data_IF_094602729893
#
_entry.id   IF_094602729893
#
_cell.length_a   1.000
_cell.length_b   1.000
_cell.length_c   1.000
_cell.angle_alpha   90.00
_cell.angle_beta   90.00
_cell.angle_gamma   90.00
#
_symmetry.space_group_name_H-M   'P 1'
#
loop_
_entity.id
_entity.type
_entity.pdbx_description
1 polymer ?
#
# COMPACT_ATOMS: atom_id res chain seq x y z
N UNK A 1 14.40 -7.04 -15.09
CA UNK A 1 14.43 -6.20 -13.82
C UNK A 1 14.78 -4.82 -14.68
N UNK A 2 14.05 -3.67 -14.63
CA UNK A 2 14.30 -2.06 -14.79
C UNK A 2 15.57 -1.74 -15.29
N UNK A 3 16.34 -1.14 -16.31
CA UNK A 3 17.64 -0.92 -16.74
C UNK A 3 17.72 0.65 -15.44
N UNK A 4 18.65 0.89 -15.14
CA UNK A 4 18.82 2.18 -14.23
C UNK A 4 18.60 3.20 -15.20
N UNK A 5 18.83 3.86 -16.32
CA UNK A 5 18.08 4.95 -17.43
C UNK A 5 16.78 4.83 -17.10
N UNK A 6 15.92 3.87 -17.24
CA UNK A 6 14.37 3.65 -17.52
C UNK A 6 14.06 3.50 -15.95
N UNK A 7 14.87 3.79 -14.87
CA UNK A 7 14.34 4.21 -13.30
C UNK A 7 14.36 5.66 -13.12
N UNK A 8 15.45 5.56 -13.79
CA UNK A 8 15.49 7.58 -13.77
C UNK A 8 15.12 8.40 -14.68
N UNK A 9 14.53 7.56 -15.73
CA UNK A 9 13.21 8.28 -16.77
C UNK A 9 11.95 8.06 -16.34
N UNK A 10 11.58 7.07 -15.77
CA UNK A 10 10.63 6.83 -14.67
C UNK A 10 10.12 7.81 -13.52
N UNK A 11 11.53 8.07 -13.10
CA UNK A 11 11.09 8.48 -11.72
C UNK A 11 11.03 10.24 -12.15
N UNK A 12 11.75 10.54 -13.21
CA UNK A 12 12.21 12.22 -13.61
C UNK A 12 10.74 12.22 -14.65
N UNK A 13 10.38 11.89 -15.21
CA UNK A 13 8.80 12.22 -15.83
C UNK A 13 8.01 12.34 -14.51
N UNK A 14 7.72 11.56 -13.35
CA UNK A 14 6.78 11.45 -12.74
C UNK A 14 6.82 12.65 -12.00
N UNK A 15 7.91 13.04 -11.27
CA UNK A 15 8.80 14.32 -10.25
C UNK A 15 8.04 15.11 -11.63
N UNK A 16 8.43 15.53 -12.90
CA UNK A 16 8.12 16.48 -13.75
C UNK A 16 6.97 17.07 -13.72
N UNK A 17 6.29 15.46 -14.10
CA UNK A 17 4.70 15.95 -13.97
C UNK A 17 4.04 16.31 -12.90
N UNK A 18 4.16 15.63 -11.76
CA UNK A 18 3.62 16.25 -10.64
C UNK A 18 4.03 17.25 -9.99
N UNK A 19 5.79 18.02 -10.35
CA UNK A 19 5.91 19.39 -9.78
C UNK A 19 5.28 20.84 -11.18
N UNK A 20 4.55 20.04 -11.96
CA UNK A 20 3.60 21.18 -12.68
C UNK A 20 2.13 20.86 -12.59
N UNK A 21 1.69 19.68 -11.87
CA UNK A 21 0.29 19.47 -11.89
C UNK A 21 -0.14 19.65 -10.35
N UNK A 22 0.44 20.00 -9.51
CA UNK A 22 0.20 20.22 -8.37
C UNK A 22 -0.17 22.18 -8.14
N UNK A 23 0.12 22.52 -8.67
CA UNK A 23 -0.47 23.86 -9.60
C UNK A 23 -1.35 24.40 -10.39
N UNK A 24 -2.27 23.22 -10.86
CA UNK A 24 -3.09 23.01 -11.83
C UNK A 24 -3.93 23.83 -10.93
N UNK A 25 -5.36 24.62 -12.10
CA UNK A 25 -6.77 24.68 -11.13
C UNK A 25 -7.63 23.25 -10.85
N UNK A 26 -7.29 22.55 -12.14
CA UNK A 26 -8.00 20.62 -12.18
C UNK A 26 -7.51 20.26 -10.75
N UNK A 27 -6.09 20.27 -9.94
CA UNK A 27 -5.53 19.84 -9.36
C UNK A 27 -6.23 20.12 -7.70
N UNK A 28 -5.86 22.07 -7.74
CA UNK A 28 -6.92 22.63 -6.63
C UNK A 28 -8.18 22.79 -6.58
N UNK A 29 -8.96 22.23 -7.59
CA UNK A 29 -10.58 21.39 -7.52
C UNK A 29 -10.83 20.23 -6.38
N UNK A 30 -9.75 19.32 -6.43
CA UNK A 30 -9.93 18.28 -5.72
C UNK A 30 -10.29 18.92 -3.95
N UNK A 31 -9.58 20.07 -3.45
CA UNK A 31 -9.59 20.24 -2.10
C UNK A 31 -11.05 20.86 -1.83
N UNK A 32 -11.73 20.58 -2.48
CA UNK A 32 -13.36 21.35 -2.22
C UNK A 32 -14.06 20.74 -2.21
N UNK A 33 -14.58 20.04 -0.82
CA UNK A 33 -15.87 19.53 -0.35
C UNK A 33 -15.38 18.08 1.09
N UNK A 34 -16.06 17.28 0.72
CA UNK A 34 -15.36 15.94 1.76
C UNK A 34 -14.82 14.77 0.90
N UNK A 35 -14.02 14.43 1.91
CA UNK A 35 -13.54 12.67 1.46
C UNK A 35 -12.24 13.77 0.30
N UNK A 36 -11.29 14.13 0.81
CA UNK A 36 -10.50 14.91 -0.07
C UNK A 36 -9.38 13.91 -0.24
N UNK A 37 -9.21 13.11 1.14
CA UNK A 37 -7.82 12.19 0.45
C UNK A 37 -7.79 11.15 -0.65
N UNK A 38 -8.96 10.89 -0.58
CA UNK A 38 -9.39 9.69 -1.71
C UNK A 38 -9.41 10.26 -2.94
N UNK A 39 -10.07 10.96 -2.95
CA UNK A 39 -9.94 12.02 -4.55
C UNK A 39 -8.52 12.60 -4.95
N UNK A 40 -7.84 12.92 -3.56
CA UNK A 40 -6.42 13.11 -4.18
C UNK A 40 -6.00 11.50 -5.06
N UNK A 41 -5.76 10.54 -4.14
CA UNK A 41 -5.11 9.57 -4.24
C UNK A 41 -5.52 8.82 -5.61
N UNK A 42 -6.69 8.97 -5.88
CA UNK A 42 -7.77 8.61 -7.01
C UNK A 42 -7.29 9.10 -8.40
N UNK A 43 -7.08 10.67 -7.86
CA UNK A 43 -6.68 11.17 -9.05
C UNK A 43 -5.20 11.20 -9.41
N UNK A 44 -4.23 11.41 -8.13
CA UNK A 44 -2.53 10.79 -8.21
C UNK A 44 -2.66 9.81 -9.16
N UNK A 45 -3.39 8.45 -8.73
CA UNK A 45 -3.08 7.10 -9.38
C UNK A 45 -2.95 7.21 -10.63
N UNK A 46 -4.70 7.36 -11.62
CA UNK A 46 -4.71 7.90 -12.43
C UNK A 46 -3.76 8.60 -13.45
N UNK A 47 -3.61 9.94 -13.03
CA UNK A 47 -2.57 10.70 -13.59
C UNK A 47 -1.19 10.15 -13.81
N UNK A 48 -0.66 9.38 -12.91
CA UNK A 48 0.76 8.69 -13.06
C UNK A 48 0.57 7.38 -13.88
N UNK A 49 -0.38 7.05 -13.86
CA UNK A 49 -0.74 5.70 -14.36
C UNK A 49 -0.48 6.39 -16.09
N UNK A 50 -1.30 7.16 -16.44
CA UNK A 50 -1.90 8.10 -17.73
C UNK A 50 -0.08 8.54 -18.35
N UNK A 51 0.13 9.03 -17.37
CA UNK A 51 1.93 10.01 -17.70
C UNK A 51 2.87 8.89 -17.83
N UNK A 52 2.84 7.95 -17.33
CA UNK A 52 4.22 6.80 -17.47
C UNK A 52 3.24 5.80 -19.03
N UNK A 53 2.24 5.60 -19.66
CA UNK A 53 1.17 5.16 -20.64
C UNK A 53 2.11 6.18 -21.59
N UNK A 54 1.86 7.35 -21.71
CA UNK A 54 2.55 8.63 -22.56
C UNK A 54 3.84 8.30 -23.13
N UNK A 55 5.08 7.75 -21.79
CA UNK A 55 6.35 7.70 -22.04
C UNK A 55 7.40 6.36 -21.97
N UNK A 56 6.19 5.29 -21.82
CA UNK A 56 6.92 4.29 -22.09
C UNK A 56 5.89 2.90 -22.48
N UNK A 57 6.50 1.76 -22.97
CA UNK A 57 5.81 0.95 -23.58
C UNK A 57 5.57 0.05 -22.56
N UNK A 58 4.09 -0.15 -22.53
CA UNK A 58 3.48 -0.38 -21.35
C UNK A 58 2.48 -1.35 -22.04
N UNK A 59 1.80 -2.49 -20.90
CA UNK A 59 1.04 -3.69 -20.85
C UNK A 59 0.16 -3.60 -19.22
N UNK A 60 -0.84 -4.16 -19.61
CA UNK A 60 -1.89 -4.25 -18.71
C UNK A 60 -1.58 -6.00 -18.12
N UNK A 61 -2.18 -6.40 -16.95
CA UNK A 61 -2.42 -7.79 -17.11
C UNK A 61 -3.88 -7.97 -17.92
N UNK A 62 -3.88 -9.01 -18.34
CA UNK A 62 -5.36 -9.07 -18.62
C UNK A 62 -5.62 -10.25 -18.23
N UNK A 63 -7.31 -10.82 -18.14
CA UNK A 63 -7.89 -11.83 -17.60
C UNK A 63 -8.02 -12.85 -18.65
N UNK A 64 -8.38 -13.97 -18.46
CA UNK A 64 -8.70 -15.20 -19.89
C UNK A 64 -9.63 -14.25 -20.50
N UNK A 65 -10.37 -13.66 -20.62
CA UNK A 65 -11.52 -12.91 -21.34
C UNK A 65 -10.95 -11.25 -21.84
N UNK A 66 -9.67 -11.37 -21.57
CA UNK A 66 -8.94 -10.33 -22.29
C UNK A 66 -9.27 -8.60 -21.53
N UNK A 67 -9.82 -9.04 -20.59
CA UNK A 67 -10.54 -7.49 -19.33
C UNK A 67 -9.35 -6.99 -18.86
N UNK A 68 -8.65 -6.21 -18.32
CA UNK A 68 -7.54 -5.79 -17.24
C UNK A 68 -8.40 -7.09 -15.67
N UNK A 69 -7.10 -7.25 -15.26
CA UNK A 69 -7.31 -8.40 -14.28
C UNK A 69 -7.84 -7.38 -12.86
N UNK A 70 -8.58 -7.18 -12.48
CA UNK A 70 -9.06 -6.60 -10.90
C UNK A 70 -8.30 -6.86 -9.91
N UNK A 71 -6.83 -7.92 -9.85
CA UNK A 71 -6.05 -8.52 -8.88
C UNK A 71 -4.41 -8.48 -9.65
N UNK A 72 -4.42 -7.42 -10.45
CA UNK A 72 -3.20 -7.47 -11.05
C UNK A 72 -1.81 -7.51 -10.07
N UNK A 73 -0.83 -8.26 -10.54
CA UNK A 73 0.40 -7.82 -9.57
C UNK A 73 1.14 -5.97 -9.87
N UNK A 74 0.69 -5.42 -11.27
CA UNK A 74 1.26 -4.40 -11.21
C UNK A 74 -0.14 -3.20 -11.41
N UNK A 75 0.11 -2.31 -11.50
CA UNK A 75 -1.22 -1.55 -12.04
C UNK A 75 -0.61 -1.03 -13.25
N UNK A 76 0.74 -1.24 -13.56
CA UNK A 76 1.06 -1.62 -14.74
C UNK A 76 2.42 -2.25 -15.50
N UNK A 77 2.46 -2.52 -16.12
CA UNK A 77 3.52 -3.18 -16.43
C UNK A 77 4.70 -2.45 -17.49
N UNK A 78 5.65 -2.05 -17.78
CA UNK A 78 6.76 -1.26 -17.95
C UNK A 78 7.66 -2.26 -19.29
N UNK A 79 7.88 -1.84 -19.73
CA UNK A 79 8.59 -2.74 -20.44
C UNK A 79 10.11 -2.08 -20.91
N UNK A 80 11.35 -2.73 -20.39
CA UNK A 80 12.79 -2.59 -20.39
C UNK A 80 13.33 -3.38 -20.72
N UNK A 81 14.40 -3.02 -21.57
CA UNK A 81 15.73 -4.19 -22.49
C UNK A 81 14.80 -5.65 -22.72
N UNK A 82 13.76 -4.93 -23.55
CA UNK A 82 12.37 -6.20 -24.11
C UNK A 82 11.36 -7.27 -23.02
N UNK A 83 11.61 -6.82 -21.42
CA UNK A 83 10.93 -7.70 -20.65
C UNK A 83 9.76 -7.09 -20.02
N UNK A 84 8.77 -7.00 -19.36
CA UNK A 84 8.22 -6.20 -19.11
C UNK A 84 8.19 -6.27 -17.22
N UNK A 85 8.02 -5.68 -16.98
CA UNK A 85 8.31 -5.73 -15.37
C UNK A 85 7.30 -4.94 -14.79
N UNK A 86 6.82 -5.18 -13.51
CA UNK A 86 5.37 -4.86 -12.63
C UNK A 86 6.15 -2.94 -12.28
N UNK A 87 5.05 -2.38 -11.95
CA UNK A 87 5.28 -1.23 -11.22
C UNK A 87 3.89 -1.54 -10.68
N UNK A 88 3.97 -0.96 -9.64
CA UNK A 88 2.28 -0.81 -8.87
C UNK A 88 2.82 0.80 -8.24
N UNK A 89 1.58 1.78 -8.70
CA UNK A 89 2.00 2.88 -8.19
C UNK A 89 0.82 3.00 -6.62
N UNK A 90 1.48 3.97 -6.26
CA UNK A 90 0.64 4.41 -4.35
C UNK A 90 0.91 5.26 -4.36
N UNK A 91 -0.57 6.08 -3.91
CA UNK A 91 -0.72 7.77 -3.87
C UNK A 91 -1.29 8.14 -2.95
N UNK A 92 -2.05 8.80 -2.73
CA UNK A 92 -1.88 9.56 -1.12
C UNK A 92 -1.70 10.81 -0.51
N UNK A 93 -2.19 11.09 0.70
CA UNK A 93 -1.67 12.22 1.62
C UNK A 93 -0.10 12.18 2.19
N UNK A 94 0.68 12.72 2.17
CA UNK A 94 1.93 13.00 2.72
C UNK A 94 1.52 12.86 4.57
N UNK A 95 2.11 12.16 5.24
CA UNK A 95 2.12 12.02 6.23
C UNK A 95 0.90 11.42 7.23
N UNK A 96 0.10 10.65 6.07
CA UNK A 96 -0.81 10.00 7.15
C UNK A 96 -0.28 8.62 7.05
N UNK A 97 -0.23 7.98 8.14
CA UNK A 97 0.05 6.55 8.61
C UNK A 97 -0.99 5.64 7.57
N UNK A 98 -0.45 4.82 6.37
CA UNK A 98 -1.29 3.85 6.42
C UNK A 98 -0.52 2.69 6.48
N UNK A 99 -0.93 1.47 5.64
CA UNK A 99 -0.52 0.44 5.43
C UNK A 99 -1.19 -0.17 4.21
N UNK A 100 -0.65 0.30 2.89
CA UNK A 100 -1.66 0.26 1.63
C UNK A 100 -0.92 -1.17 1.18
N UNK A 101 -1.69 -1.78 0.49
CA UNK A 101 -2.12 -2.95 0.04
C UNK A 101 -0.74 -2.65 -1.15
N UNK A 102 -0.06 -3.56 -1.14
CA UNK A 102 0.76 -3.80 -2.23
C UNK A 102 0.42 -4.71 -2.99
N UNK A 103 0.67 -6.22 -3.45
CA UNK A 103 0.33 -7.47 -3.94
C UNK A 103 0.04 -8.60 -3.43
N UNK A 104 -0.44 -9.54 -3.70
CA UNK A 104 -0.84 -10.58 -2.90
C UNK A 104 0.77 -11.75 -2.87
N UNK A 105 1.25 -11.88 -1.87
CA UNK A 105 2.51 -12.45 -1.60
C UNK A 105 2.28 -13.48 -2.12
N UNK A 106 1.61 -14.51 -2.58
CA UNK A 106 1.61 -16.09 -3.21
C UNK A 106 1.81 -15.97 -4.16
N UNK A 107 1.25 -14.79 -5.29
CA UNK A 107 1.09 -15.16 -6.48
C UNK A 107 2.70 -14.06 -6.77
N UNK A 108 3.22 -13.23 -6.08
CA UNK A 108 4.40 -12.30 -6.07
C UNK A 108 5.79 -13.63 -6.24
N UNK A 109 5.78 -14.47 -5.06
CA UNK A 109 6.23 -15.39 -4.64
C UNK A 109 6.36 -16.52 -5.87
N UNK A 110 5.12 -17.09 -6.24
CA UNK A 110 4.86 -18.07 -7.84
C UNK A 110 5.59 -17.48 -9.11
N UNK A 111 5.06 -16.16 -9.04
CA UNK A 111 6.05 -15.41 -10.42
C UNK A 111 7.14 -15.43 -10.10
N UNK A 112 8.09 -15.21 -8.98
CA UNK A 112 9.41 -15.41 -9.04
C UNK A 112 10.14 -16.71 -8.93
N UNK A 113 9.39 -17.71 -8.36
CA UNK A 113 9.82 -18.94 -8.87
C UNK A 113 9.60 -19.69 -10.37
N UNK A 114 8.76 -19.01 -10.97
CA UNK A 114 8.69 -19.18 -12.33
C UNK A 114 9.16 -18.71 -13.47
N UNK A 115 10.00 -16.93 -12.85
CA UNK A 115 11.07 -16.46 -13.54
C UNK A 115 10.36 -15.62 -14.36
N UNK A 116 9.09 -15.36 -14.23
CA UNK A 116 8.45 -14.22 -14.80
C UNK A 116 8.65 -12.82 -14.65
N UNK A 117 9.24 -12.40 -13.35
CA UNK A 117 9.90 -11.18 -13.01
C UNK A 117 11.06 -11.59 -11.92
N UNK A 118 11.79 -10.70 -11.59
CA UNK A 118 13.30 -10.63 -10.63
C UNK A 118 13.08 -9.64 -9.86
N UNK A 119 11.90 -8.94 -9.41
CA UNK A 119 11.93 -7.54 -9.48
C UNK A 119 10.38 -6.66 -9.35
N UNK A 120 10.10 -6.16 -8.72
CA UNK A 120 8.52 -5.50 -7.92
C UNK A 120 8.92 -4.27 -8.00
N UNK A 121 8.91 -2.87 -8.70
CA UNK A 121 8.27 -1.99 -8.45
C UNK A 121 7.59 -1.04 -7.93
N UNK A 122 7.78 -0.33 -6.60
CA UNK A 122 6.80 0.54 -6.05
C UNK A 122 7.27 1.77 -6.87
N UNK A 123 6.26 2.48 -7.58
CA UNK A 123 6.19 3.86 -7.48
C UNK A 123 5.37 4.68 -6.41
N UNK A 124 5.91 5.58 -5.51
CA UNK A 124 5.03 6.23 -4.64
C UNK A 124 4.71 7.42 -4.80
N UNK A 125 4.06 8.05 -4.86
CA UNK A 125 3.23 9.81 -4.92
C UNK A 125 2.45 10.33 -3.56
N UNK A 126 3.28 10.65 -3.02
CA UNK A 126 2.82 11.62 -1.96
C UNK A 126 2.53 12.69 -1.89
N UNK A 127 1.31 13.83 -1.30
CA UNK A 127 1.21 14.90 -2.07
C UNK A 127 1.08 15.48 -0.11
N UNK A 128 1.78 16.38 0.08
CA UNK A 128 2.17 17.06 1.36
C UNK A 128 1.40 18.44 1.17
N UNK A 129 0.38 18.29 1.93
CA UNK A 129 -0.15 20.02 2.18
C UNK A 129 0.33 20.71 3.23
N UNK A 130 0.97 21.88 2.73
CA UNK A 130 1.93 23.03 3.59
C UNK A 130 0.96 23.90 4.16
N UNK A 131 1.30 24.56 4.92
CA UNK A 131 0.20 25.25 6.31
C UNK A 131 -0.08 26.42 5.16
N UNK A 132 -0.98 27.33 5.03
CA UNK A 132 -1.50 28.77 4.57
C UNK A 132 -0.43 29.41 5.32
N UNK A 133 0.55 30.48 4.80
CA UNK A 133 0.31 30.95 5.39
C UNK A 133 -0.03 32.58 6.24
N UNK A 134 -1.08 32.38 5.21
CA UNK A 134 -1.89 33.81 5.05
C UNK A 134 -3.11 33.02 6.24
N UNK A 135 -3.10 33.80 7.27
CA UNK A 135 -4.36 34.16 8.41
C UNK A 135 -5.38 33.39 8.36
N UNK A 136 -5.68 33.28 9.94
CA UNK A 136 -7.16 32.60 10.62
C UNK A 136 -7.39 31.29 10.12
N UNK A 137 -8.53 31.11 11.32
CA UNK A 137 -9.17 29.68 11.76
C UNK A 137 -10.09 29.45 10.86
N UNK A 138 -10.33 30.37 9.88
CA UNK A 138 -11.96 29.93 8.69
C UNK A 138 -11.66 30.16 7.31
N UNK A 139 -9.83 29.50 6.96
CA UNK A 139 -9.68 29.65 5.68
C UNK A 139 -10.01 28.49 4.67
N UNK A 140 -10.86 27.48 5.68
CA UNK A 140 -11.26 26.14 4.51
C UNK A 140 -11.73 26.46 2.74
N UNK A 141 -11.85 27.64 3.03
CA UNK A 141 -13.01 28.10 1.70
C UNK A 141 -12.34 28.56 0.49
N UNK A 142 -11.36 29.42 0.58
CA UNK A 142 -10.75 29.83 -0.47
C UNK A 142 -9.22 29.81 -0.58
N UNK A 143 -8.41 29.31 0.32
CA UNK A 143 -6.87 30.01 -0.12
C UNK A 143 -6.62 28.53 -1.49
N UNK A 144 -5.35 28.79 -1.72
CA UNK A 144 -5.22 28.06 -2.72
C UNK A 144 -3.65 27.39 -1.69
N UNK A 145 -4.68 26.06 -1.45
CA UNK A 145 -3.67 25.35 -0.85
C UNK A 145 -2.24 25.07 -1.50
N UNK A 146 -1.00 25.19 -0.58
CA UNK A 146 0.62 24.52 -1.25
C UNK A 146 0.27 23.23 -1.07
N UNK A 147 1.10 22.97 -2.33
CA UNK A 147 1.18 21.35 -2.10
C UNK A 147 2.65 20.89 -2.63
N UNK A 148 2.84 20.16 -1.92
CA UNK A 148 4.83 19.26 -2.12
C UNK A 148 4.11 17.77 -2.68
N UNK A 149 4.64 17.61 -4.09
CA UNK A 149 4.66 16.17 -4.15
C UNK A 149 6.10 15.55 -3.74
N UNK A 150 6.42 14.47 -3.04
CA UNK A 150 7.17 13.92 -3.04
C UNK A 150 7.11 12.54 -3.89
N UNK A 151 7.76 11.55 -4.43
CA UNK A 151 7.83 10.87 -5.07
C UNK A 151 9.22 9.64 -4.52
N UNK A 152 8.71 9.09 -4.68
CA UNK A 152 9.97 7.29 -4.64
C UNK A 152 9.19 6.29 -5.33
N UNK A 153 10.60 6.18 -6.17
CA UNK A 153 10.71 4.87 -6.93
C UNK A 153 11.59 3.48 -6.47
N UNK A 154 11.26 2.18 -5.95
CA UNK A 154 12.10 1.46 -5.54
C UNK A 154 11.51 -0.11 -5.92
N UNK A 155 12.61 -1.05 -5.62
CA UNK A 155 12.65 -2.33 -6.30
C UNK A 155 11.99 -2.70 -4.53
N UNK A 156 10.77 -3.17 -4.44
CA UNK A 156 10.55 -3.41 -3.22
C UNK A 156 10.78 -4.84 -2.71
N UNK A 157 11.28 -5.58 -3.59
CA UNK A 157 12.08 -6.93 -3.03
C UNK A 157 13.54 -6.58 -2.76
N UNK A 158 14.28 -5.32 -2.46
CA UNK A 158 15.24 -4.69 -1.76
C UNK A 158 14.56 -4.03 -0.95
N UNK A 159 13.49 -3.49 -0.20
CA UNK A 159 13.09 -2.92 0.33
C UNK A 159 12.43 -4.13 1.60
N UNK A 160 12.38 -5.47 1.51
CA UNK A 160 11.05 -6.27 2.45
C UNK A 160 11.44 -6.05 4.29
N UNK A 161 11.89 -5.34 4.48
CA UNK A 161 12.39 -5.23 6.16
C UNK A 161 10.86 -4.47 6.55
N UNK A 162 10.86 -3.24 5.27
CA UNK A 162 9.87 -2.19 5.43
C UNK A 162 8.66 -3.02 5.02
N UNK A 163 8.14 -4.28 4.78
CA UNK A 163 6.63 -4.94 4.46
C UNK A 163 6.65 -5.58 5.70
N UNK A 164 4.70 -5.85 5.80
CA UNK A 164 4.71 -6.81 6.52
C UNK A 164 3.39 -7.85 5.79
N UNK A 165 2.98 -9.13 5.95
CA UNK A 165 1.92 -9.74 5.36
C UNK A 165 0.71 -9.55 6.10
N UNK A 166 -0.14 -9.44 5.85
CA UNK A 166 -1.44 -9.67 6.19
C UNK A 166 -2.19 -10.73 5.60
N UNK A 167 -1.99 -11.92 6.35
CA UNK A 167 -2.45 -13.46 6.41
C UNK A 167 -3.99 -13.40 5.68
N UNK A 168 -4.88 -12.41 6.57
CA UNK A 168 -6.43 -11.81 6.22
C UNK A 168 -6.52 -11.95 4.81
N UNK A 169 -6.54 -10.79 3.84
CA UNK A 169 -6.77 -10.65 2.77
C UNK A 169 -5.07 -11.48 1.60
N UNK A 170 -3.94 -11.99 2.74
CA UNK A 170 -2.93 -12.79 1.67
C UNK A 170 -2.34 -12.00 1.08
N UNK A 171 -2.18 -10.46 1.17
CA UNK A 171 -1.78 -9.43 0.78
C UNK A 171 0.04 -8.84 1.97
N UNK A 172 1.01 -8.50 1.25
CA UNK A 172 2.06 -7.85 1.42
C UNK A 172 1.58 -6.19 1.52
N UNK A 173 2.13 -5.75 2.58
CA UNK A 173 1.65 -4.90 2.98
C UNK A 173 3.32 -3.41 3.45
N UNK A 174 2.75 -2.05 3.25
CA UNK A 174 4.08 -1.34 3.36
C UNK A 174 3.96 -0.55 4.61
N UNK A 175 4.99 -0.58 5.44
CA UNK A 175 5.18 -0.05 6.72
C UNK A 175 5.55 1.34 6.26
N UNK A 176 4.51 2.03 5.93
CA UNK A 176 4.81 3.40 5.54
C UNK A 176 5.42 4.40 6.33
N UNK A 177 5.14 4.74 7.31
CA UNK A 177 6.44 5.55 8.28
C UNK A 177 7.72 5.28 8.63
N UNK A 178 7.71 3.65 8.85
CA UNK A 178 9.33 3.15 8.89
C UNK A 178 9.90 3.18 7.29
N UNK A 179 9.26 3.13 6.13
CA UNK A 179 9.89 3.28 4.73
C UNK A 179 10.06 4.57 4.36
N UNK A 180 9.38 5.49 4.82
CA UNK A 180 9.56 6.82 4.67
C UNK A 180 10.66 7.69 5.54
N UNK A 181 10.84 7.30 6.55
CA UNK A 181 11.84 7.80 7.55
C UNK A 181 13.24 6.91 6.75
N UNK A 182 13.61 6.00 6.65
CA UNK A 182 14.16 5.00 5.79
C UNK A 182 14.65 6.05 4.38
N UNK A 183 13.80 6.40 3.80
CA UNK A 183 14.12 6.84 2.55
C UNK A 183 14.39 8.15 2.31
N UNK A 184 14.06 9.05 3.21
CA UNK A 184 14.25 10.15 3.48
C UNK A 184 15.96 10.32 4.03
N UNK A 185 15.96 9.66 4.91
CA UNK A 185 17.72 9.82 5.45
C UNK A 185 18.32 9.02 4.43
N UNK A 186 18.17 9.05 3.32
CA UNK A 186 18.98 8.41 2.01
C UNK A 186 19.39 7.10 2.62
N UNK A 187 18.48 5.92 3.13
CA UNK A 187 18.96 4.39 3.66
C UNK A 187 18.98 3.58 1.99
N UNK A 188 20.16 3.41 2.13
CA UNK A 188 20.13 2.52 0.76
C UNK A 188 20.36 1.16 1.02
N UNK A 189 19.28 0.44 0.39
CA UNK A 189 19.09 -1.18 0.43
C UNK A 189 20.03 -1.53 -0.08
N UNK A 190 20.64 -2.79 0.89
CA UNK A 190 21.33 -4.11 -0.17
C UNK A 190 20.72 -4.42 -1.24
N UNK A 191 21.32 -4.28 -2.60
CA UNK A 191 21.06 -5.56 -3.61
C UNK A 191 20.64 -7.21 -3.06
N UNK A 192 19.34 -7.35 -2.89
CA UNK A 192 19.34 -8.94 -2.50
C UNK A 192 19.77 -9.81 -3.65
N UNK A 193 19.94 -11.22 -3.45
CA UNK A 193 19.98 -11.89 -4.44
C UNK A 193 18.17 -12.76 -4.34
N UNK A 194 18.18 -13.52 -5.74
CA UNK A 194 17.15 -13.89 -5.92
C UNK A 194 17.11 -15.12 -4.90
N UNK A 195 17.53 -15.39 -4.31
CA UNK A 195 17.78 -16.64 -3.04
C UNK A 195 17.02 -15.76 -1.88
N UNK A 196 17.57 -14.92 -1.51
CA UNK A 196 17.52 -14.07 -0.75
C UNK A 196 16.28 -13.04 -0.50
N UNK A 197 15.90 -12.89 -1.28
CA UNK A 197 14.59 -12.34 -1.87
C UNK A 197 13.41 -13.37 -1.64
N UNK A 198 13.65 -14.33 -2.15
CA UNK A 198 12.49 -15.65 -1.74
C UNK A 198 12.38 -15.77 -0.28
N UNK A 199 13.73 -16.72 0.53
CA UNK A 199 13.83 -16.74 1.41
C UNK A 199 12.78 -15.19 2.63
N UNK A 200 13.46 -14.31 2.56
CA UNK A 200 13.01 -13.28 3.60
C UNK A 200 11.06 -13.33 2.87
N UNK A 201 10.33 -13.68 1.76
CA UNK A 201 8.87 -13.26 1.56
C UNK A 201 8.35 -14.51 1.98
N UNK A 202 9.57 -15.73 2.16
CA UNK A 202 8.95 -17.07 2.92
C UNK A 202 8.42 -16.82 4.23
N UNK A 203 9.59 -16.29 5.02
CA UNK A 203 10.02 -15.85 6.55
C UNK A 203 8.69 -14.93 6.76
N UNK A 204 8.41 -13.98 5.73
CA UNK A 204 6.99 -12.91 6.00
C UNK A 204 5.64 -13.31 5.89
N UNK A 205 5.54 -14.81 4.85
CA UNK A 205 4.47 -15.44 4.79
C UNK A 205 4.25 -16.38 5.86
N UNK A 206 5.35 -16.71 6.77
CA UNK A 206 5.16 -17.83 7.69
C UNK A 206 5.26 -17.12 9.16
N UNK A 207 5.57 -15.92 9.07
CA UNK A 207 5.07 -14.97 10.34
C UNK A 207 3.92 -14.73 9.96
N UNK A 208 3.53 -13.84 9.33
CA UNK A 208 2.14 -13.21 9.17
C UNK A 208 0.80 -14.29 9.77
N UNK A 209 1.32 -15.68 8.96
CA UNK A 209 0.28 -17.11 9.04
C UNK A 209 -0.15 -17.33 10.50
N UNK A 210 1.26 -17.34 11.10
CA UNK A 210 1.63 -17.27 12.62
C UNK A 210 0.70 -16.91 13.42
N UNK A 211 0.30 -14.77 13.25
CA UNK A 211 -0.11 -14.80 13.64
C UNK A 211 -1.28 -14.42 13.73
N UNK A 212 -2.03 -14.66 12.87
CA UNK A 212 -3.19 -14.73 12.66
C UNK A 212 -3.73 -16.07 13.13
N UNK A 213 -3.11 -17.16 13.26
CA UNK A 213 -3.30 -18.82 13.74
C UNK A 213 -3.39 -18.11 15.41
N UNK A 214 -2.39 -17.50 16.13
CA UNK A 214 -2.55 -17.25 17.29
C UNK A 214 -3.85 -15.85 17.72
N UNK A 215 -3.93 -15.49 16.72
CA UNK A 215 -4.90 -14.00 17.13
C UNK A 215 -6.52 -14.63 17.01
N UNK A 216 -6.67 -15.88 16.16
CA UNK A 216 -7.89 -16.52 15.86
C UNK A 216 -7.95 -17.37 17.26
N UNK A 217 -7.15 -18.02 17.69
CA UNK A 217 -6.89 -18.58 18.94
C UNK A 217 -7.10 -17.88 20.34
N UNK A 218 -6.88 -16.97 19.96
CA UNK A 218 -7.06 -15.96 21.56
C UNK A 218 -8.68 -15.45 21.43
N UNK A 219 -9.35 -15.34 20.35
CA UNK A 219 -10.43 -14.97 20.22
C UNK A 219 -11.69 -15.81 20.44
N UNK A 220 -11.03 -16.85 20.19
CA UNK A 220 -11.99 -18.18 20.81
C UNK A 220 -11.73 -18.63 22.01
N UNK A 221 -10.65 -18.50 22.56
CA UNK A 221 -10.49 -18.43 23.72
C UNK A 221 -11.55 -17.48 24.92
N UNK A 222 -11.39 -16.24 24.62
CA UNK A 222 -12.27 -15.26 24.67
C UNK A 222 -13.88 -15.31 24.94
N UNK A 223 -14.15 -15.69 23.76
CA UNK A 223 -15.50 -16.35 23.61
C UNK A 223 -15.64 -17.23 24.35
N UNK A 224 -14.86 -18.20 24.78
CA UNK A 224 -15.69 -19.80 25.13
C UNK A 224 -15.50 -19.26 26.89
N UNK A 225 -14.46 -18.31 27.87
CA UNK A 225 -14.42 -17.66 28.41
C UNK A 225 -15.29 -16.84 29.14
N UNK A 226 -15.66 -16.09 28.31
CA UNK A 226 -17.27 -15.59 28.36
C UNK A 226 -18.46 -16.24 28.07
N UNK A 227 -18.66 -17.08 27.52
CA UNK A 227 -19.96 -18.41 27.62
C UNK A 227 -19.62 -18.64 28.76
N UNK A 228 -18.45 -19.39 29.54
CA UNK A 228 -18.75 -20.37 30.89
C UNK A 228 -19.08 -19.20 32.05
N UNK A 229 -18.31 -17.97 31.93
CA UNK A 229 -18.94 -16.77 32.62
C UNK A 229 -20.20 -16.64 32.76
N UNK A 230 -21.03 -16.25 31.55
CA UNK A 230 -22.66 -16.29 31.40
C UNK A 230 -23.50 -17.60 31.96
N UNK A 231 -22.79 -18.64 31.96
CA UNK A 231 -23.67 -20.19 32.15
C UNK A 231 -23.30 -20.18 33.90
N UNK A 232 -22.32 -19.37 34.19
CA UNK A 232 -21.96 -19.76 35.97
C UNK A 232 -23.20 -18.62 36.62
N UNK A 233 -22.96 -17.73 36.18
CA UNK A 233 -24.01 -15.75 36.62
C UNK A 233 -24.95 -16.74 36.39
N UNK A 234 -25.56 -17.59 35.15
CA UNK A 234 -27.26 -17.82 34.83
C UNK A 234 -27.64 -19.13 35.80
N UNK A 235 -26.44 -19.48 36.15
CA UNK A 235 -26.97 -20.74 37.22
C UNK A 235 -27.37 -20.02 38.93
N UNK A 236 -26.34 -19.27 39.17
CA UNK A 236 -26.52 -18.33 40.47
C UNK A 236 -27.67 -17.42 40.69
N UNK A 237 -28.31 -17.36 39.17
CA UNK A 237 -29.29 -16.14 39.20
C UNK A 237 -30.66 -17.42 39.65
N UNK A 238 -30.95 -19.05 38.97
CA UNK A 238 -31.35 -19.88 39.38
C UNK A 238 -31.58 -20.10 40.21
N UNK A 239 -30.30 -20.43 40.90
CA UNK A 239 -30.31 -21.10 42.58
C UNK A 239 -30.65 -19.79 43.59
N UNK A 240 -30.79 -18.52 43.46
CA UNK A 240 -31.32 -17.57 44.22
C UNK A 240 -32.87 -17.18 43.54
N UNK A 241 -33.51 -17.82 42.66
CA UNK A 241 -34.99 -17.48 42.33
C UNK A 241 -35.35 -18.95 43.04
N UNK A 242 -35.16 -19.83 43.30
CA UNK A 242 -35.64 -21.31 43.75
C UNK A 242 -35.28 -20.95 45.58
N UNK A 243 -35.25 -20.19 45.84
CA UNK A 243 -35.41 -19.87 47.64
C UNK A 243 -36.54 -18.81 47.73
N UNK A 244 -37.71 -18.63 47.01
CA UNK A 244 -38.76 -17.90 47.39
C UNK A 244 -40.11 -18.08 47.10
N UNK A 245 -39.92 -19.64 47.05
CA UNK A 245 -41.37 -20.45 46.80
C UNK A 245 -41.17 -21.45 47.78
N UNK A 246 -41.23 -21.13 49.44
CA UNK A 246 -41.57 -21.56 50.26
C UNK A 246 -42.46 -20.52 51.50
#
# INVERSE_FOLDING_TARGET
MIEGKDLERIFSVTKEHWGKQVNSDQFHGLFQGKEIGHRIADYVDESTTKILRDHFQVKNELDAKGKPRSRSMGDIWIKSSGIYNPVNVKAGEYGKNGQPNLVSLSKLIAAIIAREIDSYYLLIVKMELLPSTQGGSNVRKAAKVSVRPHVYLVDMLDWLDYVTFDSGPGQAMLKEKQFYIAAQNGTIQPKLTLKQKLNRMIDLYHDGNRRLLQNRESKVRKISESIEAYRSDSAKNIDQSGLKLG
#
